data_IF_983231181529
#
_entry.id   IF_983231181529
#
_cell.length_a   1.000
_cell.length_b   1.000
_cell.length_c   1.000
_cell.angle_alpha   90.00
_cell.angle_beta   90.00
_cell.angle_gamma   90.00
#
_symmetry.space_group_name_H-M   'P 1'
#
loop_
_entity.id
_entity.type
_entity.pdbx_description
1 polymer ?
#
# COMPACT_ATOMS: atom_id res chain seq x y z
N UNK A 1 -8.21 5.52 22.44
CA UNK A 1 -8.69 4.45 22.33
C UNK A 1 -9.59 3.14 23.24
N UNK A 2 -10.52 2.84 22.24
CA UNK A 2 -11.60 2.20 22.69
C UNK A 2 -11.12 0.78 23.20
N UNK A 3 -11.24 0.53 24.27
CA UNK A 3 -11.32 -0.88 24.41
C UNK A 3 -12.65 -1.60 23.90
N UNK A 4 -12.94 -2.57 23.19
CA UNK A 4 -14.33 -3.48 23.70
C UNK A 4 -13.44 -5.13 23.42
N UNK A 5 -14.57 -5.61 24.75
CA UNK A 5 -14.74 -6.89 25.11
C UNK A 5 -15.55 -8.08 24.91
N UNK A 6 -15.36 -8.99 24.33
CA UNK A 6 -15.96 -9.96 23.96
C UNK A 6 -17.26 -10.40 24.94
N UNK A 7 -17.93 -10.90 24.38
CA UNK A 7 -19.62 -10.67 25.42
C UNK A 7 -19.43 -11.92 26.49
N UNK A 8 -18.44 -12.68 26.18
CA UNK A 8 -18.13 -13.97 27.16
C UNK A 8 -16.90 -13.71 27.73
N UNK A 9 -16.21 -12.53 28.06
CA UNK A 9 -14.58 -12.43 28.33
C UNK A 9 -14.81 -12.05 30.14
N UNK A 10 -14.02 -13.40 30.33
CA UNK A 10 -13.82 -13.41 32.25
C UNK A 10 -13.14 -11.98 32.09
N UNK A 11 -12.78 -11.70 33.31
CA UNK A 11 -12.52 -10.33 33.86
C UNK A 11 -10.80 -10.64 33.94
N UNK A 12 -10.35 -12.07 34.95
CA UNK A 12 -9.24 -12.84 34.54
C UNK A 12 -8.53 -13.02 33.49
N UNK A 13 -9.48 -13.01 32.53
CA UNK A 13 -8.89 -13.47 30.47
C UNK A 13 -8.42 -12.42 30.27
N UNK A 14 -9.13 -11.20 30.44
CA UNK A 14 -9.09 -9.52 30.15
C UNK A 14 -7.63 -9.16 30.89
N UNK A 15 -7.62 -9.29 32.02
CA UNK A 15 -6.34 -8.83 32.65
C UNK A 15 -5.09 -9.26 32.10
N UNK A 16 -5.44 -10.73 31.79
CA UNK A 16 -3.68 -11.29 31.36
C UNK A 16 -3.80 -10.77 29.84
N UNK A 17 -4.88 -10.36 29.03
CA UNK A 17 -4.68 -10.09 27.59
C UNK A 17 -4.01 -8.73 27.35
N UNK A 18 -4.48 -7.77 28.62
CA UNK A 18 -4.22 -6.63 29.05
C UNK A 18 -2.76 -6.52 29.36
N UNK A 19 -2.28 -7.20 29.90
CA UNK A 19 -0.46 -7.34 30.85
C UNK A 19 -0.11 -7.72 30.01
N UNK A 20 0.10 -9.28 28.73
CA UNK A 20 0.36 -9.96 27.76
C UNK A 20 0.87 -8.24 26.77
N UNK A 21 -0.16 -7.83 26.43
CA UNK A 21 0.30 -6.27 25.45
C UNK A 21 0.45 -4.98 26.35
N UNK A 22 0.77 -5.25 27.13
CA UNK A 22 1.83 -4.04 28.11
C UNK A 22 2.80 -4.29 27.96
N UNK A 23 3.05 -5.71 28.47
CA UNK A 23 4.74 -6.20 28.75
C UNK A 23 4.99 -6.36 27.24
N UNK A 24 4.70 -7.28 26.09
CA UNK A 24 5.24 -7.11 24.85
C UNK A 24 5.68 -6.12 24.25
N UNK A 25 5.38 -5.03 24.50
CA UNK A 25 6.23 -3.63 23.85
C UNK A 25 5.58 -3.49 22.33
N UNK A 26 4.66 -3.70 22.02
CA UNK A 26 4.41 -4.06 20.51
C UNK A 26 3.96 -2.74 19.86
N UNK A 27 4.29 -1.40 20.66
CA UNK A 27 4.03 -0.25 19.61
C UNK A 27 2.79 0.39 20.40
N UNK A 28 2.03 -0.60 20.60
CA UNK A 28 0.15 -0.17 21.02
C UNK A 28 -0.06 1.02 22.07
N UNK A 29 0.55 0.82 22.91
CA UNK A 29 0.34 1.84 23.71
C UNK A 29 1.43 2.42 24.21
N UNK A 30 1.99 4.00 23.59
CA UNK A 30 2.64 4.73 23.75
C UNK A 30 2.53 5.80 25.50
N UNK A 31 3.33 6.69 26.37
CA UNK A 31 2.70 7.15 27.36
C UNK A 31 1.72 8.16 26.97
N UNK A 32 0.83 8.29 27.94
CA UNK A 32 0.06 9.17 27.43
C UNK A 32 -1.08 8.99 26.67
N UNK A 33 -1.34 8.04 26.09
CA UNK A 33 -2.39 7.15 25.18
C UNK A 33 -3.72 7.05 25.93
N UNK A 34 -4.48 7.59 25.68
CA UNK A 34 -5.93 7.65 26.35
C UNK A 34 -6.94 6.58 26.48
N UNK A 35 -6.73 5.78 27.02
CA UNK A 35 -8.02 4.62 27.31
C UNK A 35 -9.09 4.83 27.46
N UNK A 36 -10.18 4.27 27.06
CA UNK A 36 -11.51 3.97 27.54
C UNK A 36 -11.88 3.19 27.84
N UNK A 37 -12.36 2.77 28.66
CA UNK A 37 -13.10 1.44 29.46
C UNK A 37 -14.76 1.90 29.60
N UNK A 38 -15.66 0.75 28.95
CA UNK A 38 -16.52 0.72 29.16
C UNK A 38 -17.34 1.01 30.44
N UNK A 39 -18.29 1.69 31.06
CA UNK A 39 -19.08 1.63 32.62
C UNK A 39 -19.78 0.46 32.53
N UNK A 40 -20.08 -0.41 31.71
CA UNK A 40 -21.02 -2.05 31.84
C UNK A 40 -20.31 -2.91 31.74
N UNK A 41 -19.18 -3.09 31.30
CA UNK A 41 -17.78 -3.78 31.47
C UNK A 41 -18.17 -4.72 32.34
N UNK A 42 -17.43 -3.80 33.57
CA UNK A 42 -17.47 -5.17 34.89
C UNK A 42 -17.85 -4.28 36.24
N UNK A 43 -17.75 -4.59 37.12
CA UNK A 43 -18.10 -3.74 38.53
C UNK A 43 -16.97 -2.56 38.75
N UNK A 44 -17.42 -1.63 40.12
CA UNK A 44 -16.77 -0.36 39.79
C UNK A 44 -15.15 -0.92 40.51
N UNK A 45 -14.86 -1.90 41.33
CA UNK A 45 -13.95 -2.24 41.90
C UNK A 45 -13.03 -2.93 40.66
N UNK A 46 -13.45 -3.82 39.90
CA UNK A 46 -12.81 -4.17 38.89
C UNK A 46 -11.93 -3.57 37.77
N UNK A 47 -13.07 -2.37 37.75
CA UNK A 47 -12.90 -1.14 37.33
C UNK A 47 -11.39 -0.28 37.61
N UNK A 48 -11.45 -0.24 38.42
CA UNK A 48 -10.47 0.73 39.65
C UNK A 48 -9.35 0.07 39.03
N UNK A 49 -9.37 -1.48 39.57
CA UNK A 49 -7.82 -2.31 39.17
C UNK A 49 -7.36 -2.16 37.77
N UNK A 50 -8.34 -2.17 36.81
CA UNK A 50 -7.69 -2.18 35.58
C UNK A 50 -7.16 -0.77 35.06
N UNK A 51 -7.41 0.45 36.26
CA UNK A 51 -7.21 1.80 35.50
C UNK A 51 -6.23 2.14 36.52
N UNK A 52 -5.58 1.24 37.24
CA UNK A 52 -4.38 1.02 38.33
C UNK A 52 -3.55 0.33 37.15
N UNK A 53 -3.80 -0.52 36.98
CA UNK A 53 -2.56 -1.41 35.44
C UNK A 53 -2.38 -0.49 34.41
N UNK A 54 -3.21 0.10 34.03
CA UNK A 54 -2.88 1.33 32.65
C UNK A 54 -2.19 2.28 33.36
N UNK A 55 -2.63 2.59 34.68
CA UNK A 55 -1.63 4.13 35.41
C UNK A 55 -0.24 3.91 35.59
N UNK A 56 0.16 2.60 36.12
CA UNK A 56 1.63 2.16 36.50
C UNK A 56 2.22 2.13 34.79
N UNK A 57 1.35 1.75 33.60
CA UNK A 57 2.40 1.73 32.42
C UNK A 57 2.50 3.17 31.42
N UNK A 58 1.63 4.35 32.47
CA UNK A 58 1.61 5.66 31.85
C UNK A 58 1.00 5.91 30.80
N UNK A 59 -0.23 4.93 31.02
CA UNK A 59 -1.59 5.21 30.17
C UNK A 59 -2.40 6.17 30.94
N UNK A 60 -3.58 6.98 30.29
CA UNK A 60 -4.36 7.68 30.99
C UNK A 60 -5.68 6.92 30.29
N UNK A 61 -6.18 6.42 31.99
CA UNK A 61 -7.78 5.50 31.75
C UNK A 61 -8.99 6.31 32.28
N UNK A 62 -10.06 6.59 30.99
CA UNK A 62 -11.13 7.26 31.62
C UNK A 62 -12.39 6.00 31.39
N UNK A 63 -13.19 5.81 32.26
CA UNK A 63 -14.36 5.01 32.15
C UNK A 63 -15.56 6.08 31.60
N UNK A 64 -16.41 5.60 30.47
CA UNK A 64 -17.35 6.51 29.80
C UNK A 64 -18.68 5.09 29.93
N UNK A 65 -19.73 5.91 29.94
CA UNK A 65 -21.25 5.45 29.74
C UNK A 65 -21.20 5.22 28.90
N UNK A 66 -21.28 3.73 28.18
CA UNK A 66 -21.68 3.40 26.51
C UNK A 66 -23.18 4.79 26.28
N UNK A 67 -23.05 5.42 25.33
CA UNK A 67 -24.04 5.74 24.33
C UNK A 67 -24.00 7.19 23.99
N UNK A 68 -22.40 8.02 24.35
CA UNK A 68 -22.55 9.16 24.29
C UNK A 68 -21.28 9.09 23.99
N UNK A 69 -20.72 8.85 22.24
CA UNK A 69 -19.67 9.65 21.95
C UNK A 69 -21.16 10.66 20.92
N UNK A 70 -20.53 11.95 21.50
CA UNK A 70 -21.17 13.06 21.11
C UNK A 70 -21.44 13.10 19.27
N UNK A 71 -22.11 12.67 19.17
CA UNK A 71 -22.34 12.70 17.41
C UNK A 71 -21.41 13.47 16.86
N UNK A 72 -21.26 14.83 16.96
CA UNK A 72 -20.52 15.57 16.62
C UNK A 72 -18.51 15.62 16.88
N UNK A 73 -18.61 14.27 18.00
CA UNK A 73 -17.01 14.17 18.04
C UNK A 73 -16.71 13.06 17.14
N UNK A 74 -17.45 11.86 16.79
CA UNK A 74 -17.40 10.84 15.89
C UNK A 74 -17.27 11.39 14.18
N UNK A 75 -18.41 12.45 14.18
CA UNK A 75 -18.26 13.17 12.59
C UNK A 75 -16.75 13.91 12.48
N UNK A 76 -16.76 14.57 13.49
CA UNK A 76 -15.10 15.25 13.31
C UNK A 76 -13.88 13.82 13.32
N UNK A 77 -13.99 13.16 13.93
CA UNK A 77 -13.01 11.83 13.50
C UNK A 77 -13.57 11.41 12.55
N UNK A 78 -14.38 11.40 11.73
CA UNK A 78 -14.33 10.91 10.21
C UNK A 78 -14.19 11.72 9.36
N UNK A 79 -14.49 12.96 9.73
CA UNK A 79 -13.95 14.34 8.71
C UNK A 79 -12.43 13.99 8.79
N UNK A 80 -11.64 13.92 9.59
CA UNK A 80 -10.20 13.97 9.84
C UNK A 80 -9.90 13.13 8.91
N UNK A 81 -10.49 11.51 9.44
CA UNK A 81 -9.80 10.49 8.47
C UNK A 81 -10.41 10.56 6.89
N UNK A 82 -11.43 11.22 6.78
CA UNK A 82 -11.49 11.68 4.98
C UNK A 82 -10.57 12.43 4.68
N UNK A 83 -10.20 13.72 5.21
CA UNK A 83 -9.15 14.58 4.73
C UNK A 83 -8.03 14.05 4.84
N UNK A 84 -7.44 13.11 5.48
CA UNK A 84 -6.25 12.67 5.43
C UNK A 84 -5.92 10.93 4.39
N UNK A 85 -7.47 11.33 3.99
CA UNK A 85 -7.23 9.68 3.04
C UNK A 85 -7.50 10.45 1.32
N UNK A 86 -7.87 11.48 1.62
CA UNK A 86 -7.93 12.17 0.38
C UNK A 86 -6.85 12.98 0.01
N UNK A 87 -5.96 13.71 1.17
CA UNK A 87 -4.84 14.03 1.00
C UNK A 87 -3.79 13.31 0.59
N UNK A 88 -3.78 11.33 0.95
CA UNK A 88 -3.24 10.61 0.92
C UNK A 88 -3.46 10.24 -0.66
N UNK A 89 -4.48 10.41 -1.21
CA UNK A 89 -4.82 10.04 -2.88
C UNK A 89 -4.23 10.94 -3.61
N UNK A 90 -4.30 12.31 -3.53
CA UNK A 90 -4.62 13.38 -4.10
C UNK A 90 -2.58 13.39 -4.24
N UNK A 91 -2.15 12.87 -2.72
CA UNK A 91 -0.28 12.92 -3.03
C UNK A 91 -0.14 11.60 -3.73
N UNK A 92 -0.77 11.05 -3.57
CA UNK A 92 -0.69 9.72 -5.15
C UNK A 92 -0.78 9.77 -6.33
N UNK A 93 -1.93 10.63 -6.66
CA UNK A 93 -1.93 10.79 -8.17
C UNK A 93 -1.71 11.81 -8.46
N UNK A 94 -0.78 12.94 -7.34
CA UNK A 94 0.31 13.89 -7.67
C UNK A 94 1.90 13.41 -7.98
N UNK A 95 2.02 12.14 -7.32
CA UNK A 95 3.34 11.30 -7.95
C UNK A 95 3.13 9.95 -9.07
N UNK A 96 1.82 9.84 -9.20
CA UNK A 96 1.47 9.53 -10.35
C UNK A 96 1.59 10.37 -11.27
N UNK A 97 1.13 11.64 -11.83
CA UNK A 97 1.75 12.98 -12.79
C UNK A 97 3.27 12.72 -12.85
N UNK A 98 4.08 12.42 -12.54
CA UNK A 98 5.15 13.19 -12.46
C UNK A 98 6.35 11.51 -12.67
N UNK A 99 6.03 11.89 -14.34
CA UNK A 99 6.23 11.17 -15.69
C UNK A 99 7.98 11.30 -15.72
N UNK A 100 8.99 10.48 -15.60
CA UNK A 100 10.53 10.82 -16.32
C UNK A 100 10.31 10.19 -17.48
N UNK A 101 10.67 11.39 -18.28
CA UNK A 101 11.19 11.06 -19.50
C UNK A 101 12.54 11.08 -20.13
N UNK A 102 12.46 10.09 -20.89
CA UNK A 102 14.38 9.41 -21.17
C UNK A 102 14.29 9.49 -22.54
N UNK A 103 14.86 10.43 -23.28
CA UNK A 103 15.15 10.31 -24.92
C UNK A 103 16.43 9.45 -25.10
N UNK A 104 16.40 8.26 -25.39
CA UNK A 104 17.49 7.68 -25.80
C UNK A 104 17.54 6.34 -25.80
N UNK A 105 18.16 5.18 -26.26
CA UNK A 105 17.87 3.88 -26.17
C UNK A 105 18.93 3.78 -25.13
N UNK A 106 18.12 2.23 -24.47
CA UNK A 106 18.69 1.83 -22.95
C UNK A 106 19.61 0.60 -23.41
N UNK A 107 20.40 0.50 -23.23
CA UNK A 107 21.83 -0.32 -23.74
C UNK A 107 22.21 -1.70 -22.72
N UNK A 108 22.46 -2.27 -23.11
CA UNK A 108 22.69 -3.90 -22.02
C UNK A 108 23.45 -3.55 -21.26
N UNK A 109 23.54 -3.79 -19.93
CA UNK A 109 23.83 -3.24 -18.58
C UNK A 109 23.59 -2.12 -18.00
N UNK A 110 22.59 -1.21 -19.01
CA UNK A 110 22.16 -0.03 -17.84
C UNK A 110 20.99 -0.48 -17.25
N UNK A 111 20.89 0.76 -16.31
CA UNK A 111 19.82 0.03 -15.04
C UNK A 111 18.96 1.80 -15.22
N UNK A 112 17.33 2.06 -15.48
CA UNK A 112 16.68 2.82 -15.26
C UNK A 112 15.77 2.74 -13.75
N UNK A 113 16.15 3.58 -12.56
CA UNK A 113 15.14 3.56 -11.99
C UNK A 113 14.51 4.65 -11.18
N UNK A 114 12.97 4.20 -10.89
CA UNK A 114 12.55 5.78 -10.15
C UNK A 114 11.75 5.32 -9.68
N UNK A 115 11.14 5.98 -9.22
CA UNK A 115 9.90 6.00 -8.34
C UNK A 115 8.32 6.35 -8.78
N UNK A 116 8.79 6.91 -9.36
CA UNK A 116 7.43 7.82 -10.34
C UNK A 116 7.22 6.76 -11.98
N UNK A 117 6.38 7.15 -12.95
CA UNK A 117 6.21 6.46 -13.98
C UNK A 117 7.10 6.52 -15.14
N UNK A 118 8.04 6.16 -16.04
CA UNK A 118 8.50 6.41 -17.14
C UNK A 118 8.32 6.43 -18.42
N UNK A 119 8.74 7.02 -18.88
CA UNK A 119 8.59 7.46 -20.47
C UNK A 119 10.14 7.18 -21.13
N UNK A 120 10.16 6.11 -22.49
CA UNK A 120 11.59 6.04 -22.63
C UNK A 120 10.88 6.53 -24.43
N UNK A 121 12.05 7.29 -24.86
CA UNK A 121 11.67 7.53 -26.38
C UNK A 121 13.21 6.74 -27.04
N UNK A 122 12.79 5.46 -27.04
CA UNK A 122 13.89 4.70 -28.15
C UNK A 122 13.61 3.17 -27.41
N UNK A 123 14.33 2.46 -27.54
CA UNK A 123 14.69 1.19 -27.56
C UNK A 123 15.26 0.54 -26.35
N UNK A 124 14.57 -0.42 -25.41
CA UNK A 124 15.69 -1.17 -24.49
C UNK A 124 16.09 -2.39 -25.43
N UNK A 125 17.30 -2.58 -25.19
CA UNK A 125 18.17 -3.72 -25.94
C UNK A 125 18.11 -4.87 -24.20
N UNK A 126 18.05 -5.92 -25.28
CA UNK A 126 18.73 -6.73 -24.22
C UNK A 126 19.39 -6.65 -23.70
N UNK A 127 19.64 -7.15 -21.70
CA UNK A 127 20.72 -6.90 -20.44
C UNK A 127 20.23 -5.55 -20.10
N UNK A 128 19.14 -4.93 -20.47
CA UNK A 128 18.70 -3.49 -20.24
C UNK A 128 17.31 -4.07 -18.81
N UNK A 129 17.86 -2.90 -18.11
CA UNK A 129 16.90 -3.05 -16.88
C UNK A 129 16.00 -1.58 -16.54
N UNK A 130 14.53 -1.40 -16.35
CA UNK A 130 13.80 -0.58 -16.62
C UNK A 130 13.07 -0.89 -15.15
N UNK A 131 12.99 0.06 -14.06
CA UNK A 131 12.48 -0.04 -12.72
C UNK A 131 11.71 0.71 -12.20
N UNK A 132 10.46 0.91 -12.62
CA UNK A 132 9.65 1.94 -12.58
C UNK A 132 8.55 1.98 -11.20
N UNK A 133 8.70 3.17 -9.94
CA UNK A 133 7.15 3.03 -9.04
C UNK A 133 5.82 3.02 -9.75
N UNK A 134 5.77 3.20 -10.59
CA UNK A 134 4.17 3.63 -11.54
C UNK A 134 4.67 2.80 -13.01
N UNK A 135 4.03 3.26 -13.76
CA UNK A 135 3.97 2.49 -15.03
C UNK A 135 4.92 3.17 -16.27
N UNK A 136 5.17 2.30 -17.34
CA UNK A 136 6.23 1.99 -18.22
C UNK A 136 5.86 2.43 -19.36
N UNK A 137 6.28 3.21 -20.33
CA UNK A 137 5.92 3.90 -21.99
C UNK A 137 6.80 3.34 -22.50
N UNK A 138 7.19 2.84 -23.64
CA UNK A 138 8.27 2.48 -24.58
C UNK A 138 8.07 2.95 -25.98
N UNK A 139 8.58 3.87 -26.33
CA UNK A 139 8.49 4.11 -27.40
C UNK A 139 9.45 3.95 -28.54
N UNK A 140 9.53 2.24 -28.89
CA UNK A 140 10.17 1.67 -29.66
C UNK A 140 10.15 0.34 -28.93
N UNK A 141 11.03 -0.47 -29.21
CA UNK A 141 11.42 -2.00 -29.16
C UNK A 141 11.59 -2.35 -27.40
N UNK A 142 10.72 -3.13 -26.52
CA UNK A 142 11.19 -3.48 -25.44
C UNK A 142 12.03 -5.04 -25.53
N UNK A 143 13.41 -5.25 -25.36
CA UNK A 143 13.85 -6.65 -25.30
C UNK A 143 14.32 -6.61 -23.94
N UNK A 144 14.73 -5.79 -23.14
CA UNK A 144 15.24 -5.91 -22.07
C UNK A 144 14.22 -6.21 -20.50
N UNK A 145 14.55 -5.90 -19.46
CA UNK A 145 13.84 -6.71 -18.62
C UNK A 145 12.80 -5.34 -17.97
N UNK A 146 11.78 -5.58 -17.71
CA UNK A 146 10.90 -4.30 -17.28
C UNK A 146 10.40 -4.73 -16.14
N UNK A 147 9.90 -3.50 -15.12
CA UNK A 147 9.74 -3.73 -13.76
C UNK A 147 8.39 -2.66 -13.47
N UNK A 148 7.41 -2.65 -13.75
CA UNK A 148 6.28 -1.46 -13.03
C UNK A 148 5.28 -1.68 -12.03
N UNK A 149 4.92 -0.67 -11.31
CA UNK A 149 4.76 -0.66 -9.66
C UNK A 149 5.74 -1.29 -8.93
N UNK A 150 6.90 -1.15 -8.61
CA UNK A 150 7.89 -1.85 -8.09
C UNK A 150 7.75 -1.70 -6.84
N UNK A 151 6.91 -0.65 -5.93
CA UNK A 151 6.86 -0.87 -4.85
C UNK A 151 5.11 -1.03 -4.92
N UNK A 152 5.04 -1.67 -4.79
CA UNK A 152 3.43 -2.13 -4.53
C UNK A 152 2.41 -1.76 -5.40
N UNK A 153 2.06 -0.79 -6.45
CA UNK A 153 1.45 -0.61 -7.51
C UNK A 153 0.74 -1.83 -8.53
N UNK A 154 -0.33 -2.32 -7.79
CA UNK A 154 -0.94 -3.16 -8.95
C UNK A 154 -1.38 -2.72 -10.29
N UNK A 155 -2.22 -1.40 -10.37
CA UNK A 155 -2.70 -0.87 -11.32
C UNK A 155 -1.61 -0.35 -12.13
N UNK A 156 -0.20 -0.66 -12.06
CA UNK A 156 0.56 0.30 -13.31
C UNK A 156 0.87 -0.62 -14.04
N UNK A 157 1.40 -0.56 -15.73
CA UNK A 157 1.23 -1.19 -16.84
C UNK A 157 2.50 -0.72 -17.48
N UNK A 158 2.50 -1.74 -18.40
CA UNK A 158 3.89 -1.55 -19.32
C UNK A 158 3.14 -1.31 -21.02
N UNK A 159 3.36 -0.49 -21.66
CA UNK A 159 2.89 -0.15 -23.19
C UNK A 159 4.49 0.16 -23.51
N UNK A 160 4.64 -0.78 -24.85
CA UNK A 160 5.66 -0.62 -25.47
C UNK A 160 5.30 -0.53 -27.16
N UNK A 161 6.20 0.05 -27.90
CA UNK A 161 5.57 -0.19 -29.65
C UNK A 161 5.66 -1.81 -30.18
N UNK A 162 6.59 -2.69 -29.41
CA UNK A 162 7.17 -3.96 -29.86
C UNK A 162 7.58 -4.45 -28.23
N UNK A 163 6.20 -5.42 -27.69
CA UNK A 163 6.88 -5.51 -26.22
C UNK A 163 7.55 -6.82 -26.44
N UNK A 164 8.62 -7.52 -26.68
CA UNK A 164 9.75 -8.46 -26.60
C UNK A 164 10.29 -8.62 -25.27
N UNK A 165 9.70 -8.30 -24.18
CA UNK A 165 10.86 -8.42 -22.88
C UNK A 165 11.46 -9.32 -22.78
N UNK A 166 12.84 -9.92 -21.80
CA UNK A 166 13.54 -11.12 -21.72
C UNK A 166 12.52 -11.62 -20.25
N UNK A 167 11.92 -10.60 -19.67
CA UNK A 167 11.19 -10.79 -18.30
C UNK A 167 9.84 -8.81 -18.12
N UNK A 168 9.02 -9.28 -17.52
CA UNK A 168 8.17 -8.85 -17.23
C UNK A 168 7.98 -8.49 -15.31
N UNK A 169 7.92 -7.53 -14.86
CA UNK A 169 6.98 -7.50 -13.60
C UNK A 169 6.15 -6.49 -13.25
N UNK A 170 5.45 -6.55 -12.77
CA UNK A 170 4.56 -6.22 -12.50
C UNK A 170 3.92 -6.59 -10.78
N UNK A 171 4.31 -4.78 -9.99
CA UNK A 171 4.09 -5.45 -8.50
C UNK A 171 4.87 -6.16 -8.03
N UNK A 172 4.64 -7.50 -7.68
CA UNK A 172 5.23 -9.08 -6.85
C UNK A 172 4.55 -9.71 -8.53
N UNK A 173 4.03 -9.47 -9.49
CA UNK A 173 4.02 -10.57 -10.40
C UNK A 173 5.02 -10.76 -11.50
N UNK A 174 5.20 -11.63 -12.09
CA UNK A 174 6.59 -11.97 -12.74
C UNK A 174 5.62 -12.94 -13.93
N UNK A 175 5.97 -12.59 -15.56
CA UNK A 175 5.86 -12.86 -16.53
C UNK A 175 7.02 -13.10 -16.91
N UNK A 176 7.91 -14.41 -17.97
CA UNK A 176 8.98 -14.32 -18.91
C UNK A 176 8.06 -14.76 -20.32
N UNK A 177 8.55 -14.36 -21.31
CA UNK A 177 8.61 -14.27 -22.19
C UNK A 177 8.86 -15.69 -22.80
N UNK A 178 8.10 -16.37 -23.60
CA UNK A 178 7.85 -17.56 -24.73
C UNK A 178 9.56 -17.69 -25.22
N UNK A 179 10.22 -18.60 -25.86
CA UNK A 179 11.05 -18.88 -26.47
C UNK A 179 11.35 -18.25 -28.01
N UNK A 180 9.98 -18.43 -28.14
CA UNK A 180 9.54 -17.82 -29.34
C UNK A 180 8.26 -16.65 -29.45
N UNK A 181 8.67 -15.92 -29.61
CA UNK A 181 7.69 -14.16 -29.88
C UNK A 181 8.24 -13.70 -31.24
N UNK A 182 7.14 -14.21 -31.81
CA UNK A 182 6.26 -13.19 -32.59
C UNK A 182 6.46 -12.10 -32.61
N UNK A 183 7.07 -10.85 -33.40
CA UNK A 183 7.40 -9.65 -33.43
C UNK A 183 5.85 -9.26 -33.75
N UNK A 184 5.00 -8.69 -32.75
CA UNK A 184 3.58 -8.19 -32.95
C UNK A 184 3.59 -6.74 -34.25
N UNK A 185 2.79 -6.32 -35.02
CA UNK A 185 2.86 -5.13 -35.48
C UNK A 185 2.27 -3.84 -34.52
N UNK A 186 1.57 -4.37 -33.89
CA UNK A 186 1.00 -3.03 -32.53
C UNK A 186 1.90 -3.35 -31.56
N UNK A 187 1.33 -1.54 -30.98
CA UNK A 187 1.50 -1.67 -29.61
C UNK A 187 0.94 -2.42 -28.57
N UNK A 188 1.48 -3.11 -28.27
CA UNK A 188 1.23 -3.92 -26.63
C UNK A 188 1.12 -3.06 -25.36
N UNK A 189 0.10 -3.35 -23.92
CA UNK A 189 -0.04 -3.17 -23.08
C UNK A 189 -0.06 -4.20 -22.11
N UNK A 190 1.10 -4.42 -21.47
CA UNK A 190 1.16 -5.54 -20.16
C UNK A 190 0.46 -5.01 -19.25
N UNK A 191 -0.52 -5.61 -18.23
CA UNK A 191 -1.37 -4.82 -17.50
C UNK A 191 -1.93 -6.36 -16.22
N UNK A 192 -2.18 -6.28 -14.90
CA UNK A 192 -2.71 -7.12 -14.56
C UNK A 192 -4.34 -7.50 -14.36
N UNK A 193 -4.43 -8.49 -14.28
CA UNK A 193 -6.28 -8.94 -15.00
C UNK A 193 -5.96 -10.27 -14.22
N UNK A 194 -7.33 -10.15 -12.91
CA UNK A 194 -7.37 -11.55 -12.28
C UNK A 194 -6.24 -12.09 -11.72
N UNK A 195 -5.31 -11.35 -11.21
CA UNK A 195 -4.32 -11.58 -10.28
C UNK A 195 -3.03 -12.55 -11.34
N UNK A 196 -2.71 -12.29 -12.85
CA UNK A 196 -2.09 -12.79 -13.58
C UNK A 196 -1.40 -11.44 -14.77
N UNK A 197 -0.26 -11.59 -14.73
CA UNK A 197 0.06 -10.38 -16.16
C UNK A 197 -0.58 -11.13 -17.43
N UNK A 198 -1.40 -10.27 -18.00
CA UNK A 198 -2.04 -10.13 -19.25
C UNK A 198 -1.73 -9.35 -20.49
N UNK A 199 -1.13 -9.33 -21.76
CA UNK A 199 -0.78 -8.94 -22.85
C UNK A 199 -1.74 -8.84 -23.56
N UNK A 200 -2.25 -7.26 -24.15
CA UNK A 200 -2.70 -6.89 -24.91
C UNK A 200 -2.75 -5.93 -26.05
N UNK A 201 -2.75 -6.13 -27.48
CA UNK A 201 -2.67 -5.33 -27.98
C UNK A 201 -3.23 -4.22 -27.91
N UNK A 202 -2.97 -2.54 -28.32
CA UNK A 202 -3.64 -1.45 -28.47
C UNK A 202 -3.11 -0.50 -29.06
N UNK A 203 -4.38 0.32 -29.84
CA UNK A 203 -4.03 1.34 -30.76
C UNK A 203 -2.99 2.81 -29.72
N UNK A 204 -2.16 3.30 -29.94
CA UNK A 204 -1.79 4.40 -29.83
C UNK A 204 -2.34 5.70 -30.76
N UNK A 205 -2.91 6.10 -30.33
CA UNK A 205 -3.44 7.96 -30.67
C UNK A 205 -1.95 8.58 -30.95
N UNK A 206 -1.46 9.09 -32.13
CA UNK A 206 -0.28 9.72 -32.66
C UNK A 206 -0.24 10.70 -31.80
#
# INVERSE_FOLDING_TARGET
>A
MQLSFAANATYEAVLADIREKLVSGSGFFLRGTLVQIPADAFSAEKREAIKQLFHEYGLICRVFKGKEILPAMQAQINMQQEQIKAAETQAAELKAQEMVVVNRTIRGGQEIKTKSSVMICGNVNPGAQIIAGGSIDIRGTCRGMVHAGAYGDNTAFIIADHLMPTQIRISNLIARSPDKMEMTERAERAFIKNGQIVIEPIERQG
#
